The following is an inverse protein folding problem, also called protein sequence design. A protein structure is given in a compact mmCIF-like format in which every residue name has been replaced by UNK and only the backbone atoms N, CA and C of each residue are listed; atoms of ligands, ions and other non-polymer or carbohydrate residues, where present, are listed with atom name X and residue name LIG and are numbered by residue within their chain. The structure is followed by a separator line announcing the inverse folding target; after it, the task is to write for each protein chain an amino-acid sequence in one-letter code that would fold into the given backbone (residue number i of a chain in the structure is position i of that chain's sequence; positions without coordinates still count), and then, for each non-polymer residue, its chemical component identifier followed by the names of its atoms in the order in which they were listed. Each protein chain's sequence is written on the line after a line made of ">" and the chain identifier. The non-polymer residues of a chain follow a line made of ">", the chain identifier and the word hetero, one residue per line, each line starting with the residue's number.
data_IF_252257289071
#
_entry.id   IF_252257289071
#
_cell.length_a   1.000
_cell.length_b   1.000
_cell.length_c   1.000
_cell.angle_alpha   90.00
_cell.angle_beta   90.00
_cell.angle_gamma   90.00
#
_symmetry.space_group_name_H-M   'P 1'
#
loop_
_entity.id
_entity.type
_entity.pdbx_description
1 polymer ?
#
# COMPACT_ATOMS: atom_id res chain seq x y z
N UNK A 1 14.79 14.68 28.51
CA UNK A 1 15.40 16.05 27.38
C UNK A 1 15.74 15.63 26.23
N UNK A 2 15.13 16.21 25.50
CA UNK A 2 15.51 15.93 24.08
C UNK A 2 17.05 15.22 23.59
N UNK A 3 17.31 14.13 22.89
CA UNK A 3 18.87 14.27 22.33
C UNK A 3 19.85 15.13 21.42
N UNK A 4 18.42 15.92 20.13
CA UNK A 4 18.84 16.62 19.81
C UNK A 4 19.11 18.34 20.25
N UNK A 5 18.62 18.42 21.87
CA UNK A 5 18.83 19.63 22.37
C UNK A 5 20.58 20.14 22.27
N UNK A 6 20.84 18.95 22.65
CA UNK A 6 22.66 19.24 22.68
C UNK A 6 23.39 19.94 21.53
N UNK A 7 22.81 19.07 20.74
CA UNK A 7 23.82 19.45 19.10
C UNK A 7 23.31 20.72 18.89
N UNK A 8 21.74 21.40 19.11
CA UNK A 8 21.34 23.07 19.13
C UNK A 8 22.38 24.05 19.60
N UNK A 9 22.32 23.45 21.19
CA UNK A 9 23.36 24.18 22.36
C UNK A 9 24.40 24.59 21.46
N UNK A 10 25.07 23.38 21.79
CA UNK A 10 26.73 23.65 20.90
C UNK A 10 26.47 24.30 19.67
N UNK A 11 25.93 24.07 18.71
CA UNK A 11 25.75 25.14 17.33
C UNK A 11 25.50 26.67 17.70
N UNK A 12 24.88 26.98 18.52
CA UNK A 12 24.15 28.32 19.14
C UNK A 12 25.57 28.61 20.37
N UNK A 13 25.92 27.78 20.51
CA UNK A 13 27.16 28.82 21.24
C UNK A 13 28.27 29.07 20.31
N UNK A 14 28.71 27.87 19.58
CA UNK A 14 29.78 27.95 18.79
C UNK A 14 29.12 29.25 17.88
N UNK A 15 27.91 29.66 16.90
CA UNK A 15 27.63 30.79 16.47
C UNK A 15 27.94 31.93 17.28
N UNK A 16 27.07 32.30 18.48
CA UNK A 16 27.76 32.67 19.33
C UNK A 16 29.24 33.57 19.26
N UNK A 17 30.44 32.68 19.54
CA UNK A 17 31.56 32.91 19.56
C UNK A 17 32.09 33.13 18.17
N UNK A 18 31.75 32.78 17.11
CA UNK A 18 32.25 33.56 15.54
C UNK A 18 31.98 34.63 15.90
N UNK A 19 30.44 34.82 15.70
CA UNK A 19 29.65 36.56 15.41
C UNK A 19 30.50 36.82 16.32
N UNK A 20 30.84 37.02 17.60
CA UNK A 20 31.08 37.30 18.61
C UNK A 20 32.43 37.91 18.36
N UNK A 21 33.48 37.34 17.55
CA UNK A 21 34.43 37.66 17.55
C UNK A 21 34.74 38.36 15.89
N UNK A 22 33.44 37.95 15.16
CA UNK A 22 33.34 39.18 14.19
C UNK A 22 32.84 40.20 14.76
N UNK A 23 32.15 40.73 15.58
CA UNK A 23 31.22 42.11 16.26
C UNK A 23 32.74 42.83 16.52
N UNK A 24 33.62 42.42 17.48
CA UNK A 24 34.68 42.61 18.07
C UNK A 24 35.42 43.20 17.09
N UNK A 25 35.79 42.68 16.19
CA UNK A 25 36.82 42.91 14.61
C UNK A 25 36.33 44.15 14.34
N UNK A 26 34.90 44.32 14.48
CA UNK A 26 34.20 45.29 13.24
C UNK A 26 34.20 46.70 14.44
N UNK A 27 33.76 46.67 15.77
CA UNK A 27 33.52 47.40 16.62
C UNK A 27 34.48 47.39 18.02
N UNK A 28 35.66 47.43 17.99
CA UNK A 28 36.29 47.01 18.55
C UNK A 28 35.92 48.37 20.40
N UNK A 29 35.60 49.62 20.10
CA UNK A 29 35.61 50.13 21.23
C UNK A 29 34.07 49.06 22.54
N UNK A 30 33.45 48.88 21.72
CA UNK A 30 31.82 48.46 22.21
C UNK A 30 32.29 47.00 22.73
N UNK A 31 33.03 46.03 21.97
CA UNK A 31 33.46 44.67 22.70
C UNK A 31 34.48 44.81 23.30
N UNK A 32 35.91 45.60 23.34
CA UNK A 32 36.55 45.41 24.57
C UNK A 32 35.58 45.96 25.84
N UNK A 33 34.30 46.77 25.93
CA UNK A 33 33.40 46.59 27.43
C UNK A 33 32.83 45.46 27.58
N UNK A 34 32.75 44.58 26.42
CA UNK A 34 32.10 42.98 26.55
C UNK A 34 33.19 42.13 26.66
N UNK A 35 34.38 42.34 26.43
CA UNK A 35 35.58 41.14 26.52
C UNK A 35 35.54 40.31 25.52
N UNK A 36 34.62 40.28 24.49
CA UNK A 36 34.42 39.22 23.36
C UNK A 36 35.63 39.13 22.40
N UNK A 37 36.93 38.28 22.86
CA UNK A 37 37.92 38.01 22.38
C UNK A 37 37.74 37.20 21.82
N UNK A 38 38.48 36.27 20.77
CA UNK A 38 38.21 35.35 19.87
C UNK A 38 38.99 34.34 20.87
N UNK A 39 37.96 33.03 20.94
CA UNK A 39 38.08 32.31 21.45
C UNK A 39 38.22 31.45 22.91
N UNK A 40 37.93 32.55 23.90
CA UNK A 40 37.50 32.63 25.17
C UNK A 40 36.71 34.26 25.77
N UNK A 41 35.78 34.10 26.85
CA UNK A 41 35.36 35.12 27.39
C UNK A 41 36.52 34.76 28.81
N UNK A 42 37.31 35.85 29.29
CA UNK A 42 38.38 35.98 30.39
C UNK A 42 36.83 35.77 31.85
N UNK A 43 35.91 36.30 31.30
CA UNK A 43 34.53 36.69 32.29
C UNK A 43 33.95 35.19 32.51
N UNK A 44 33.83 34.69 33.77
CA UNK A 44 32.92 33.75 34.48
C UNK A 44 31.60 33.40 34.06
N UNK A 45 31.04 35.08 34.17
CA UNK A 45 29.53 35.69 34.40
C UNK A 45 29.26 35.72 32.82
N UNK A 46 30.11 36.22 32.19
CA UNK A 46 29.74 36.68 31.29
C UNK A 46 29.30 34.93 29.89
N UNK A 47 30.06 34.23 30.37
CA UNK A 47 30.43 32.87 29.95
C UNK A 47 29.45 32.34 29.86
N UNK A 48 28.56 32.33 31.32
CA UNK A 48 27.21 31.54 31.57
C UNK A 48 26.32 32.42 31.08
N UNK A 49 26.06 33.34 30.90
CA UNK A 49 25.12 34.17 30.16
C UNK A 49 25.52 34.05 28.56
N UNK A 50 26.63 33.86 27.76
CA UNK A 50 26.18 33.58 26.71
C UNK A 50 25.98 32.01 26.77
N UNK A 51 25.92 30.85 27.66
CA UNK A 51 25.66 29.82 27.86
C UNK A 51 24.54 29.62 27.80
N UNK A 52 23.61 30.58 28.61
CA UNK A 52 22.63 30.53 29.22
C UNK A 52 21.42 30.95 27.85
N UNK A 53 22.03 32.32 26.76
CA UNK A 53 21.58 32.57 25.53
C UNK A 53 21.57 31.31 24.84
N UNK A 54 22.54 30.72 24.42
CA UNK A 54 22.97 29.38 23.77
C UNK A 54 21.60 28.24 23.72
N UNK A 55 21.52 28.38 25.08
CA UNK A 55 20.43 27.54 25.48
C UNK A 55 19.05 27.63 25.47
N UNK A 56 18.60 28.83 25.47
CA UNK A 56 17.52 29.64 25.30
C UNK A 56 17.18 29.39 23.31
N UNK A 57 18.22 30.26 22.79
CA UNK A 57 18.33 30.39 21.69
C UNK A 57 18.10 28.84 20.94
N UNK A 58 18.99 27.72 21.55
CA UNK A 58 19.05 26.45 21.23
C UNK A 58 17.44 26.01 21.50
N UNK A 59 16.46 25.66 21.67
CA UNK A 59 15.30 25.32 22.39
C UNK A 59 14.27 26.27 21.35
N UNK A 60 14.05 27.09 20.96
CA UNK A 60 13.84 28.07 20.00
C UNK A 60 13.76 27.72 18.16
N UNK A 61 15.31 27.42 18.33
CA UNK A 61 15.48 26.59 16.68
C UNK A 61 15.25 25.39 16.86
N UNK A 62 15.10 24.59 17.77
CA UNK A 62 14.54 23.61 17.94
C UNK A 62 12.83 23.54 17.59
N UNK A 63 12.38 24.14 18.09
CA UNK A 63 11.21 24.18 18.29
C UNK A 63 10.84 24.54 16.73
N UNK A 64 11.70 25.63 16.19
CA UNK A 64 11.08 26.38 14.68
C UNK A 64 11.12 25.10 13.86
N UNK A 65 12.34 23.99 13.71
CA UNK A 65 12.52 23.68 12.85
C UNK A 65 11.40 21.72 13.25
N UNK A 66 10.88 21.86 14.24
CA UNK A 66 9.86 21.00 14.51
C UNK A 66 8.47 21.28 14.22
N UNK A 67 8.21 22.61 14.25
CA UNK A 67 6.71 22.72 13.35
C UNK A 67 6.85 22.62 12.10
N UNK A 68 7.81 22.77 11.41
CA UNK A 68 7.79 23.34 9.64
C UNK A 68 7.59 21.81 9.11
N UNK A 69 7.51 20.87 9.49
CA UNK A 69 6.55 19.82 8.91
C UNK A 69 5.16 19.51 9.06
N UNK A 70 4.69 19.98 10.05
CA UNK A 70 3.37 20.78 10.16
C UNK A 70 2.43 21.12 9.11
N UNK A 71 3.29 22.25 8.91
CA UNK A 71 3.04 23.28 7.67
C UNK A 71 3.28 22.56 6.20
N UNK A 72 3.94 21.88 6.08
CA UNK A 72 4.25 20.49 4.88
C UNK A 72 2.70 20.06 4.49
N UNK A 73 2.91 19.42 5.77
CA UNK A 73 1.87 18.05 6.24
C UNK A 73 0.44 19.16 5.92
N UNK A 74 -0.23 20.25 6.37
CA UNK A 74 -1.05 20.61 5.72
C UNK A 74 -1.39 21.06 4.71
N UNK A 75 -0.17 21.83 3.96
CA UNK A 75 0.04 22.03 2.12
C UNK A 75 -0.35 20.35 1.35
N UNK A 76 0.01 19.63 1.80
CA UNK A 76 -0.33 18.59 1.52
C UNK A 76 -1.70 17.97 1.49
N UNK A 77 -2.31 17.54 2.61
CA UNK A 77 -3.69 17.54 3.12
C UNK A 77 -4.58 18.20 2.18
N UNK A 78 -4.10 19.66 1.71
CA UNK A 78 -5.23 19.92 0.09
C UNK A 78 -4.33 19.88 -1.22
N UNK A 79 -3.27 19.53 -1.52
CA UNK A 79 -2.70 19.75 -2.63
C UNK A 79 -2.52 18.25 -3.32
N UNK A 80 -2.67 17.35 -2.29
CA UNK A 80 -1.86 15.63 -2.11
C UNK A 80 -2.55 14.68 -1.15
N UNK A 81 -3.81 14.78 -0.73
CA UNK A 81 -4.31 14.44 0.43
C UNK A 81 -3.91 12.57 0.45
N UNK A 82 -3.76 12.07 -0.48
CA UNK A 82 -3.33 10.47 -0.84
C UNK A 82 -1.68 10.47 -0.08
N UNK A 83 -1.05 11.69 -0.11
CA UNK A 83 0.42 11.67 0.76
C UNK A 83 0.64 11.16 2.28
N UNK A 84 -0.72 11.81 2.88
CA UNK A 84 -0.72 12.11 4.15
C UNK A 84 -1.68 10.94 4.75
N UNK A 85 -2.65 10.95 3.87
CA UNK A 85 -3.61 9.52 4.60
C UNK A 85 -3.09 8.31 4.64
N UNK A 86 -3.01 7.70 5.75
CA UNK A 86 -2.78 6.24 5.86
C UNK A 86 -3.90 5.12 5.07
N UNK A 87 -2.81 4.47 4.13
CA UNK A 87 -3.52 3.50 3.68
C UNK A 87 -4.03 2.47 4.53
N UNK A 88 -5.84 2.18 4.35
CA UNK A 88 -6.23 1.02 4.70
C UNK A 88 -5.91 -0.27 4.66
N UNK A 89 -5.85 -1.40 6.15
CA UNK A 89 -5.97 -2.77 5.51
C UNK A 89 -6.73 -3.27 4.65
N UNK A 90 -6.36 -3.95 3.83
CA UNK A 90 -7.06 -4.39 2.83
C UNK A 90 -6.95 -6.29 2.44
N UNK A 91 -7.88 -6.95 1.60
CA UNK A 91 -7.51 -7.92 1.73
C UNK A 91 -8.40 -8.67 0.95
N UNK A 92 -8.31 -10.09 0.65
CA UNK A 92 -8.93 -10.51 -1.38
C UNK A 92 -9.70 -11.55 0.11
N UNK A 93 -11.09 -11.12 -0.39
CA UNK A 93 -12.27 -13.06 0.16
C UNK A 93 -12.77 -13.14 -0.88
N UNK A 94 -12.96 -15.21 -0.60
CA UNK A 94 -13.54 -15.64 -1.06
C UNK A 94 -15.30 -15.90 -0.78
N UNK A 95 -16.47 -15.45 -1.83
CA UNK A 95 -17.60 -15.96 -1.22
C UNK A 95 -17.82 -17.52 -1.68
N UNK A 96 -18.58 -18.21 -0.87
CA UNK A 96 -19.15 -19.71 -0.76
C UNK A 96 -20.58 -19.64 -1.01
N UNK A 97 -20.78 -19.71 -2.22
CA UNK A 97 -22.41 -20.28 -1.75
C UNK A 97 -22.78 -21.53 -1.37
N UNK A 98 -23.90 -21.48 -0.48
CA UNK A 98 -24.08 -22.73 0.41
C UNK A 98 -25.25 -23.37 -0.72
N UNK A 99 -24.77 -24.68 -0.95
CA UNK A 99 -25.89 -25.42 -1.95
C UNK A 99 -26.98 -25.79 -1.53
N UNK A 100 -27.18 -26.34 0.18
CA UNK A 100 -28.46 -26.59 0.85
C UNK A 100 -29.21 -25.15 1.06
N UNK A 101 -28.78 -24.04 1.22
CA UNK A 101 -29.86 -23.25 1.88
C UNK A 101 -30.47 -22.41 0.39
N UNK A 102 -30.22 -22.80 -0.70
CA UNK A 102 -31.05 -22.43 -1.70
C UNK A 102 -30.87 -22.93 -3.23
N UNK A 103 -31.63 -23.50 -3.62
CA UNK A 103 -31.59 -23.41 -5.51
C UNK A 103 -31.67 -22.00 -6.30
N UNK A 104 -29.93 -21.78 -6.41
CA UNK A 104 -29.48 -20.84 -6.77
C UNK A 104 -29.66 -20.56 -8.38
N UNK A 105 -30.41 -20.68 -8.70
CA UNK A 105 -30.58 -21.25 -10.52
C UNK A 105 -30.18 -19.74 -11.02
N UNK A 106 -29.86 -18.82 -10.46
CA UNK A 106 -28.96 -17.69 -11.14
C UNK A 106 -27.85 -16.72 -10.16
N UNK A 107 -27.53 -16.29 -11.13
CA UNK A 107 -26.34 -15.31 -10.54
C UNK A 107 -27.11 -14.37 -9.07
N UNK A 108 -25.81 -14.53 -8.02
CA UNK A 108 -26.34 -13.51 -7.07
C UNK A 108 -25.28 -12.74 -6.52
N UNK A 109 -25.73 -11.27 -7.14
CA UNK A 109 -24.98 -9.70 -7.31
C UNK A 109 -24.83 -9.42 -5.78
N UNK A 110 -23.77 -9.52 -5.35
CA UNK A 110 -23.19 -8.71 -3.88
C UNK A 110 -22.27 -7.51 -5.12
N UNK A 111 -23.37 -6.42 -4.34
CA UNK A 111 -22.62 -4.61 -4.17
C UNK A 111 -21.75 -4.24 -3.96
N UNK A 112 -20.97 -3.21 -4.26
CA UNK A 112 -19.82 -2.66 -3.59
C UNK A 112 -20.12 -2.43 -2.44
N UNK A 113 -19.42 -2.08 -1.76
CA UNK A 113 -20.19 -0.89 -0.49
C UNK A 113 -20.60 -2.00 0.53
N UNK A 114 -20.39 -3.57 0.25
CA UNK A 114 -21.18 -4.62 0.76
C UNK A 114 -20.24 -4.69 2.22
N UNK A 115 -20.91 -5.11 3.45
CA UNK A 115 -19.90 -4.63 4.89
C UNK A 115 -19.54 -6.00 4.95
N UNK A 116 -18.27 -6.44 5.65
CA UNK A 116 -17.78 -7.63 6.01
C UNK A 116 -16.94 -7.26 6.84
N UNK A 117 -17.57 -8.16 7.66
CA UNK A 117 -16.39 -8.72 9.02
C UNK A 117 -15.60 -9.64 9.48
N UNK A 118 -14.45 -9.37 10.10
CA UNK A 118 -13.56 -10.27 10.60
C UNK A 118 -13.65 -10.82 11.27
N UNK A 119 -12.83 -12.31 12.04
CA UNK A 119 -12.73 -12.92 13.04
C UNK A 119 -12.37 -11.60 14.15
N UNK A 120 -12.92 -11.61 15.50
CA UNK A 120 -12.61 -10.50 15.99
C UNK A 120 -11.15 -10.72 16.96
N UNK A 121 -10.80 -9.57 16.67
CA UNK A 121 -8.89 -9.78 17.33
C UNK A 121 -9.17 -8.77 18.83
N UNK A 122 -8.56 -9.58 19.82
CA UNK A 122 -8.96 -8.52 20.92
C UNK A 122 -10.74 -8.47 21.29
N UNK A 123 -11.28 -9.28 21.13
CA UNK A 123 -12.72 -8.95 21.39
C UNK A 123 -13.47 -8.09 20.09
N UNK A 124 -12.71 -7.47 19.45
CA UNK A 124 -13.12 -6.40 18.48
C UNK A 124 -13.07 -6.85 16.55
N UNK A 125 -14.55 -7.53 16.23
CA UNK A 125 -14.12 -7.53 14.80
C UNK A 125 -13.71 -5.83 14.26
N UNK A 126 -12.91 -6.35 13.01
CA UNK A 126 -12.68 -5.54 11.92
C UNK A 126 -13.62 -5.42 10.91
N UNK A 127 -14.25 -4.03 10.37
CA UNK A 127 -15.28 -3.64 9.02
C UNK A 127 -13.99 -3.64 7.99
N UNK A 128 -14.80 -4.21 7.03
CA UNK A 128 -14.32 -4.09 5.69
C UNK A 128 -15.46 -3.89 4.91
N UNK A 129 -15.38 -3.33 3.47
CA UNK A 129 -16.09 -3.42 2.38
C UNK A 129 -15.75 -3.74 1.13
N UNK A 130 -16.86 -4.61 0.43
CA UNK A 130 -16.66 -4.97 -1.23
C UNK A 130 -16.31 -3.24 -1.95
N UNK A 131 -14.83 -3.64 -2.86
CA UNK A 131 -14.89 -2.11 -3.45
C UNK A 131 -15.01 -2.36 -5.29
N UNK A 132 -16.02 -3.50 -5.30
CA UNK A 132 -16.50 -3.63 -6.94
C UNK A 132 -17.54 -4.55 -6.74
N UNK A 133 -18.73 -4.02 -7.39
CA UNK A 133 -20.08 -5.32 -8.06
C UNK A 133 -19.25 -6.46 -8.04
N UNK A 134 -19.75 -7.59 -7.49
CA UNK A 134 -19.38 -8.92 -8.05
C UNK A 134 -20.44 -10.01 -7.92
N UNK A 135 -20.76 -10.72 -8.97
CA UNK A 135 -21.78 -11.49 -9.26
C UNK A 135 -21.20 -13.13 -8.71
N UNK A 136 -22.10 -13.69 -7.86
CA UNK A 136 -21.56 -15.00 -7.37
C UNK A 136 -22.27 -16.00 -8.47
N UNK A 137 -21.82 -16.77 -9.03
CA UNK A 137 -22.36 -17.87 -9.66
C UNK A 137 -22.55 -19.24 -9.43
N UNK A 138 -23.13 -19.99 -9.48
CA UNK A 138 -23.55 -21.40 -8.95
C UNK A 138 -22.48 -22.30 -9.78
N UNK A 139 -21.40 -21.93 -9.83
CA UNK A 139 -20.18 -22.55 -10.62
C UNK A 139 -18.74 -22.70 -9.89
N UNK A 140 -18.16 -23.71 -9.87
CA UNK A 140 -17.28 -24.00 -8.98
C UNK A 140 -16.12 -24.44 -10.04
N UNK A 141 -14.69 -24.29 -9.70
CA UNK A 141 -13.56 -24.31 -10.52
C UNK A 141 -13.18 -26.04 -9.78
N UNK A 142 -12.99 -26.92 -10.91
CA UNK A 142 -13.06 -28.66 -10.54
C UNK A 142 -11.31 -28.92 -11.02
N UNK A 143 -11.07 -27.86 -11.59
CA UNK A 143 -9.28 -28.08 -12.17
C UNK A 143 -8.70 -26.99 -12.68
N UNK A 144 -7.71 -26.55 -12.36
CA UNK A 144 -6.98 -26.08 -13.02
C UNK A 144 -5.26 -26.54 -13.63
N UNK A 145 -4.79 -26.46 -14.65
CA UNK A 145 -3.91 -27.20 -15.39
C UNK A 145 -3.15 -26.37 -15.72
N UNK A 146 -1.81 -26.24 -16.42
CA UNK A 146 -1.07 -25.79 -17.37
C UNK A 146 -0.92 -26.90 -18.02
N UNK A 147 -0.45 -27.03 -19.40
CA UNK A 147 -0.52 -28.11 -20.23
C UNK A 147 0.60 -27.63 -21.27
N UNK A 148 1.39 -27.88 -22.25
CA UNK A 148 1.65 -27.99 -23.05
C UNK A 148 0.62 -28.41 -24.31
N UNK A 149 -0.02 -27.82 -25.26
CA UNK A 149 -1.28 -28.01 -26.10
C UNK A 149 -0.90 -29.49 -26.87
N UNK A 150 -0.12 -29.52 -27.29
CA UNK A 150 -0.55 -31.22 -27.50
C UNK A 150 -0.84 -32.19 -26.69
N UNK A 151 -0.93 -32.43 -25.34
CA UNK A 151 -1.24 -32.49 -24.04
C UNK A 151 -2.44 -32.85 -23.78
N UNK A 152 -3.00 -31.11 -24.35
CA UNK A 152 -4.31 -30.89 -23.66
C UNK A 152 -5.55 -32.30 -24.49
N UNK A 153 -6.31 -32.95 -23.25
CA UNK A 153 -7.26 -33.85 -23.66
C UNK A 153 -8.60 -33.03 -23.25
N UNK A 154 -9.47 -33.73 -24.20
CA UNK A 154 -9.48 -34.26 -25.48
C UNK A 154 -8.76 -33.07 -26.24
N UNK A 155 -7.87 -33.70 -27.31
CA UNK A 155 -7.59 -33.22 -28.12
C UNK A 155 -8.26 -31.82 -28.84
N UNK A 156 -7.61 -30.18 -28.99
CA UNK A 156 -8.12 -28.94 -29.15
C UNK A 156 -7.36 -28.98 -30.97
N UNK A 157 -8.36 -28.13 -31.84
CA UNK A 157 -7.70 -27.77 -32.72
C UNK A 157 -6.13 -26.60 -32.21
N UNK A 158 -5.05 -26.64 -31.89
CA UNK A 158 -4.26 -25.49 -31.61
C UNK A 158 -3.57 -24.91 -32.39
N UNK A 159 -4.12 -23.94 -32.91
CA UNK A 159 -3.06 -23.14 -33.94
C UNK A 159 -2.50 -22.78 -33.32
N UNK A 160 -1.56 -22.79 -33.17
CA UNK A 160 0.10 -22.61 -32.83
C UNK A 160 0.73 -22.21 -31.70
N UNK A 161 -0.41 -22.35 -30.54
CA UNK A 161 -0.18 -22.41 -28.72
C UNK A 161 0.78 -23.08 -28.97
N UNK A 162 1.56 -22.83 -27.90
CA UNK A 162 3.33 -23.71 -27.34
C UNK A 162 2.40 -24.46 -25.84
N UNK A 163 1.44 -23.28 -25.16
CA UNK A 163 0.92 -24.26 -24.05
C UNK A 163 -0.53 -23.77 -23.93
N UNK A 164 -1.35 -23.90 -22.58
CA UNK A 164 -2.66 -23.90 -22.47
C UNK A 164 -2.61 -23.99 -20.91
N UNK A 165 -3.73 -22.71 -20.41
CA UNK A 165 -4.72 -23.04 -19.13
C UNK A 165 -5.61 -23.80 -19.35
N UNK A 166 -5.76 -24.80 -18.84
CA UNK A 166 -7.16 -25.52 -18.84
C UNK A 166 -7.57 -25.10 -17.86
N UNK A 167 -8.51 -25.29 -17.54
CA UNK A 167 -9.77 -24.72 -16.67
C UNK A 167 -11.05 -25.75 -16.61
N UNK A 168 -11.18 -26.97 -15.84
CA UNK A 168 -12.47 -27.43 -15.68
C UNK A 168 -13.47 -26.98 -14.80
N UNK A 169 -14.69 -26.45 -14.87
CA UNK A 169 -15.88 -25.92 -14.09
C UNK A 169 -16.98 -26.74 -14.68
N UNK A 170 -17.64 -26.70 -13.19
CA UNK A 170 -18.54 -27.92 -13.08
C UNK A 170 -19.64 -26.56 -12.12
N UNK A 171 -21.08 -26.78 -12.98
CA UNK A 171 -22.37 -26.09 -12.07
C UNK A 171 -22.66 -26.63 -10.95
N UNK A 172 -23.40 -26.41 -10.04
CA UNK A 172 -23.96 -27.09 -9.23
C UNK A 172 -25.25 -27.81 -9.32
N UNK A 173 -25.61 -28.65 -8.41
CA UNK A 173 -26.72 -29.60 -8.64
C UNK A 173 -27.69 -28.68 -9.22
N UNK A 174 -28.45 -29.14 -10.09
CA UNK A 174 -29.56 -29.11 -11.02
C UNK A 174 -29.25 -27.70 -11.77
N UNK A 175 -28.52 -27.60 -12.52
CA UNK A 175 -27.90 -26.02 -12.62
C UNK A 175 -27.15 -26.27 -14.08
N UNK A 176 -27.66 -25.41 -15.16
CA UNK A 176 -26.69 -25.85 -16.41
C UNK A 176 -26.19 -24.05 -17.08
N UNK A 177 -25.05 -24.33 -17.52
CA UNK A 177 -24.54 -22.87 -18.03
C UNK A 177 -25.28 -22.24 -19.12
N UNK A 178 -26.59 -22.93 -19.81
CA UNK A 178 -27.35 -22.19 -20.83
C UNK A 178 -28.44 -20.98 -19.83
N UNK A 179 -28.52 -21.98 -18.37
CA UNK A 179 -29.33 -20.94 -17.89
C UNK A 179 -28.52 -20.07 -16.73
N UNK A 180 -27.61 -19.67 -16.86
CA UNK A 180 -26.87 -19.09 -16.19
C UNK A 180 -26.66 -17.80 -17.31
N UNK A 181 -26.75 -16.61 -17.32
CA UNK A 181 -26.54 -15.28 -18.35
C UNK A 181 -25.31 -14.85 -17.80
N UNK A 182 -24.07 -15.71 -18.17
CA UNK A 182 -23.13 -15.14 -17.36
C UNK A 182 -22.08 -14.29 -18.60
N UNK A 183 -22.00 -13.54 -18.81
CA UNK A 183 -21.24 -12.52 -19.81
C UNK A 183 -19.84 -12.15 -19.34
N UNK A 184 -19.58 -12.84 -18.12
CA UNK A 184 -18.21 -12.51 -17.97
C UNK A 184 -17.54 -13.32 -16.46
N UNK A 185 -16.38 -13.81 -16.74
CA UNK A 185 -16.26 -14.88 -15.30
C UNK A 185 -14.67 -14.02 -14.92
N UNK A 186 -14.67 -13.80 -13.49
CA UNK A 186 -13.83 -13.34 -13.35
C UNK A 186 -12.88 -14.00 -12.10
N UNK A 187 -11.89 -14.38 -12.41
CA UNK A 187 -10.82 -15.28 -11.75
C UNK A 187 -9.72 -14.54 -10.91
N UNK A 188 -9.54 -15.49 -9.53
CA UNK A 188 -8.58 -14.51 -8.94
C UNK A 188 -7.14 -15.82 -8.62
N UNK A 189 -6.05 -15.11 -9.08
CA UNK A 189 -5.16 -15.84 -9.18
C UNK A 189 -4.57 -16.36 -7.77
N UNK A 190 -4.72 -17.18 -7.47
CA UNK A 190 -3.89 -16.99 -5.96
C UNK A 190 -2.58 -18.41 -6.02
N UNK A 191 -1.30 -17.83 -5.26
CA UNK A 191 -0.24 -18.47 -5.58
C UNK A 191 1.30 -17.82 -5.79
N UNK A 192 2.37 -18.50 -5.73
CA UNK A 192 3.32 -17.67 -5.86
C UNK A 192 3.60 -17.06 -6.93
N UNK A 193 3.87 -15.83 -6.38
CA UNK A 193 4.32 -14.50 -7.08
C UNK A 193 4.84 -14.74 -8.36
N UNK A 194 6.42 -15.33 -8.88
CA UNK A 194 6.83 -15.75 -9.59
C UNK A 194 6.15 -16.52 -10.51
N UNK A 195 4.80 -17.22 -10.18
CA UNK A 195 4.45 -18.20 -11.17
C UNK A 195 3.16 -17.54 -12.17
N UNK A 196 2.74 -16.63 -10.56
CA UNK A 196 1.28 -15.90 -11.18
C UNK A 196 1.61 -14.45 -11.89
N UNK A 197 2.04 -13.88 -11.53
CA UNK A 197 2.74 -12.87 -12.47
C UNK A 197 3.22 -13.49 -13.71
N UNK A 198 4.17 -14.21 -14.01
CA UNK A 198 4.24 -15.35 -15.58
C UNK A 198 2.85 -15.29 -16.01
N UNK A 199 2.18 -16.13 -15.14
CA UNK A 199 0.43 -16.59 -15.74
C UNK A 199 -0.10 -15.41 -16.15
N UNK A 200 -0.23 -14.26 -15.80
CA UNK A 200 -1.21 -13.16 -16.05
C UNK A 200 -0.19 -12.23 -16.86
N UNK A 201 0.88 -12.03 -17.47
CA UNK A 201 1.60 -11.92 -18.47
C UNK A 201 1.06 -12.70 -19.69
N UNK A 202 1.33 -13.97 -19.47
CA UNK A 202 1.17 -14.79 -20.39
C UNK A 202 -0.65 -15.03 -20.49
N UNK A 203 -1.40 -14.53 -19.60
CA UNK A 203 -2.78 -14.39 -20.17
C UNK A 203 -3.24 -13.19 -20.89
N UNK A 204 -2.28 -12.08 -20.42
CA UNK A 204 -2.93 -10.72 -21.01
C UNK A 204 -2.36 -10.31 -21.91
N UNK A 205 -1.14 -10.44 -22.78
CA UNK A 205 -0.44 -10.00 -23.53
C UNK A 205 -0.41 -11.23 -24.76
N UNK A 206 -0.37 -12.50 -24.38
CA UNK A 206 0.13 -13.95 -25.18
C UNK A 206 -0.74 -14.35 -25.47
N UNK A 207 -2.15 -14.12 -24.57
CA UNK A 207 -2.86 -15.12 -24.90
C UNK A 207 -3.73 -15.14 -26.32
N UNK A 208 -3.54 -16.11 -27.29
CA UNK A 208 -3.82 -16.27 -28.64
C UNK A 208 -5.82 -16.40 -29.20
N UNK A 209 -5.93 -17.44 -27.81
CA UNK A 209 -7.29 -17.95 -28.30
C UNK A 209 -7.91 -18.75 -27.04
N UNK A 210 -9.30 -18.60 -26.53
CA UNK A 210 -9.83 -18.58 -25.65
C UNK A 210 -11.05 -19.86 -26.06
N UNK A 211 -11.09 -20.80 -25.59
CA UNK A 211 -11.97 -22.01 -26.46
C UNK A 211 -13.36 -22.63 -25.03
N UNK A 212 -14.41 -22.36 -24.90
CA UNK A 212 -15.06 -22.99 -24.35
C UNK A 212 -15.86 -24.15 -24.64
N UNK A 213 -15.87 -25.37 -23.66
CA UNK A 213 -16.36 -26.22 -24.23
C UNK A 213 -17.16 -27.44 -23.58
N UNK A 214 -18.28 -27.87 -23.34
CA UNK A 214 -18.88 -28.75 -22.85
C UNK A 214 -18.34 -30.40 -23.43
N UNK A 215 -17.94 -30.92 -22.04
CA UNK A 215 -17.47 -32.32 -22.39
C UNK A 215 -18.42 -33.26 -21.66
N UNK A 216 -19.73 -32.84 -21.59
CA UNK A 216 -20.37 -33.82 -21.55
C UNK A 216 -21.24 -33.91 -22.46
N UNK A 217 -21.60 -33.73 -23.35
CA UNK A 217 -22.33 -33.65 -24.75
C UNK A 217 -21.28 -34.37 -25.84
N UNK A 218 -21.85 -35.46 -26.22
CA UNK A 218 -21.55 -36.55 -27.20
C UNK A 218 -20.89 -35.28 -28.19
N UNK A 219 -19.61 -36.34 -28.77
CA UNK A 219 -18.85 -35.09 -29.95
C UNK A 219 -19.77 -35.24 -31.27
N UNK A 220 -20.15 -34.17 -31.45
CA UNK A 220 -20.88 -34.06 -32.49
C UNK A 220 -19.87 -34.16 -33.91
N UNK A 221 -20.15 -35.12 -34.39
CA UNK A 221 -19.75 -36.00 -35.83
C UNK A 221 -19.78 -34.98 -36.77
#
# INVERSE_FOLDING_TARGET
>A
MRDDLLFYYERELSFLRHTGAEFAQRYPKVAGRLQLEAGKCEDPHVERLLEAFAFLAARVHLKIDDEFPEVVESLFSVLYPHYVRPVPSMSVVQFHLDPDQGKLTTGLRIPVESCLYSAPINGMPCKFRTCFDTTLWPVRVQAAEWKSADRLRPAVPAMNSVAALRLELHCFQDVTFEKLDIESLRFFLLGDPSVTHTLIELLANNCIQILARDLSAPARK
#
